data_IF_872498306898
#
_entry.id   IF_872498306898
#
_cell.length_a   1.000
_cell.length_b   1.000
_cell.length_c   1.000
_cell.angle_alpha   90.00
_cell.angle_beta   90.00
_cell.angle_gamma   90.00
#
_symmetry.space_group_name_H-M   'P 1'
#
loop_
_entity.id
_entity.type
_entity.pdbx_description
1 polymer ?
#
# COMPACT_ATOMS: atom_id res chain seq x y z
N UNK A 1 -27.23 5.46 6.00
CA UNK A 1 -26.81 6.30 5.00
C UNK A 1 -25.81 7.90 5.21
N UNK A 2 -24.42 7.58 5.34
CA UNK A 2 -24.01 8.39 5.93
C UNK A 2 -23.47 9.29 4.85
N UNK A 3 -24.14 10.85 4.32
CA UNK A 3 -23.55 11.75 3.30
C UNK A 3 -22.22 11.97 3.59
N UNK A 4 -21.13 11.92 3.00
CA UNK A 4 -19.83 12.91 3.05
C UNK A 4 -19.33 13.61 2.18
N UNK A 5 -19.54 14.94 2.84
CA UNK A 5 -19.43 16.13 1.47
C UNK A 5 -17.64 16.00 1.54
N UNK A 6 -17.52 15.75 0.18
CA UNK A 6 -15.69 16.12 -0.11
C UNK A 6 -15.67 16.88 -0.42
N UNK A 7 -15.08 17.99 0.73
CA UNK A 7 -14.05 19.30 -0.07
C UNK A 7 -12.76 18.53 -1.18
N UNK A 8 -12.95 20.10 -1.83
CA UNK A 8 -12.21 19.87 -2.77
C UNK A 8 -10.35 20.71 -1.97
N UNK A 9 -9.16 19.89 -2.36
CA UNK A 9 -8.51 20.17 -1.41
C UNK A 9 -7.72 21.82 -1.70
N UNK A 10 -7.85 22.77 -0.20
CA UNK A 10 -7.41 24.02 -0.84
C UNK A 10 -5.84 23.69 0.13
N UNK A 11 -4.87 23.37 -0.67
CA UNK A 11 -3.57 24.00 -0.41
C UNK A 11 -3.35 25.43 0.36
N UNK A 12 -3.07 25.06 1.72
CA UNK A 12 -2.87 26.62 2.92
C UNK A 12 -1.55 26.47 3.29
N UNK A 13 -0.49 27.38 2.44
CA UNK A 13 0.99 27.09 3.17
C UNK A 13 0.90 27.57 4.49
N UNK A 14 1.38 27.04 5.21
CA UNK A 14 2.04 27.07 6.75
C UNK A 14 2.92 28.13 6.80
N UNK A 15 2.92 29.50 6.95
CA UNK A 15 3.31 30.40 7.57
C UNK A 15 3.96 30.65 8.97
N UNK A 16 4.92 29.94 9.21
CA UNK A 16 5.02 30.04 10.62
C UNK A 16 5.22 31.59 11.51
N UNK A 17 3.62 31.22 12.92
CA UNK A 17 4.21 32.61 13.44
C UNK A 17 3.34 32.04 14.85
N UNK A 18 4.32 32.13 15.89
CA UNK A 18 3.73 32.28 17.11
C UNK A 18 3.39 31.22 18.42
N UNK A 19 3.62 30.76 19.31
CA UNK A 19 3.53 30.14 20.45
C UNK A 19 2.10 30.46 21.23
N UNK A 20 0.94 29.62 21.04
CA UNK A 20 -0.10 29.78 21.66
C UNK A 20 -1.14 28.22 21.57
N UNK A 21 -1.46 27.59 22.40
CA UNK A 21 -1.96 26.43 23.38
C UNK A 21 -2.64 25.45 21.96
N UNK A 22 -2.13 24.25 22.09
CA UNK A 22 -2.40 23.12 20.77
C UNK A 22 -3.87 23.19 20.57
N UNK A 23 -4.71 23.64 20.12
CA UNK A 23 -5.56 23.38 19.05
C UNK A 23 -5.09 21.99 18.34
N UNK A 24 -5.27 20.76 18.43
CA UNK A 24 -5.31 20.11 17.91
C UNK A 24 -6.16 20.10 16.42
N UNK A 25 -5.31 19.78 15.43
CA UNK A 25 -6.22 20.41 13.74
C UNK A 25 -7.45 19.68 13.91
N UNK A 26 -8.33 19.79 13.30
CA UNK A 26 -9.62 19.34 13.13
C UNK A 26 -9.64 17.85 11.98
N UNK A 27 -8.70 18.49 11.85
CA UNK A 27 -8.61 16.80 10.50
C UNK A 27 -7.56 15.90 11.27
N UNK A 28 -7.56 15.02 10.07
CA UNK A 28 -6.77 13.78 10.46
C UNK A 28 -6.12 13.70 8.62
N UNK A 29 -5.23 14.26 8.22
CA UNK A 29 -4.44 13.80 7.18
C UNK A 29 -4.03 12.52 6.74
N UNK A 30 -4.61 11.89 5.69
CA UNK A 30 -4.22 10.48 5.81
C UNK A 30 -3.38 10.51 4.40
N UNK A 31 -1.86 10.02 4.01
CA UNK A 31 -1.50 10.01 2.86
C UNK A 31 -1.83 8.58 2.22
N UNK A 32 -2.06 8.62 1.39
CA UNK A 32 -2.17 7.00 0.27
C UNK A 32 -1.42 7.42 -1.45
N UNK A 33 -1.33 6.26 -1.51
CA UNK A 33 -0.31 6.07 -3.24
C UNK A 33 -2.06 5.12 -3.81
N UNK A 34 -2.48 6.07 -4.87
CA UNK A 34 -3.80 5.29 -5.35
C UNK A 34 -3.19 5.20 -7.29
N UNK A 35 -3.61 4.22 -7.86
CA UNK A 35 -4.29 2.66 -7.19
C UNK A 35 -3.42 1.66 -6.47
N UNK A 36 -4.05 1.11 -5.69
CA UNK A 36 -3.65 0.07 -5.04
C UNK A 36 -4.50 -1.35 -4.29
N UNK A 37 -5.96 -1.50 -5.76
CA UNK A 37 -6.96 -1.94 -5.11
C UNK A 37 -6.29 -3.50 -4.77
N UNK A 38 -6.94 -4.11 -3.53
CA UNK A 38 -8.36 -3.43 -3.43
C UNK A 38 -8.28 -2.65 -1.31
N UNK A 39 -7.11 -2.47 -1.14
CA UNK A 39 -6.58 -1.47 -0.27
C UNK A 39 -7.14 0.18 -0.36
N UNK A 40 -6.49 0.59 -1.24
CA UNK A 40 -7.08 2.48 -1.97
C UNK A 40 -6.86 2.02 -3.27
N UNK A 41 -8.30 2.92 -3.66
CA UNK A 41 -8.51 3.35 -4.98
C UNK A 41 -9.40 4.46 -5.13
N UNK A 42 -9.89 5.07 -6.47
CA UNK A 42 -10.65 6.63 -7.03
C UNK A 42 -11.60 6.31 -7.83
N UNK A 43 -12.74 6.50 -7.40
CA UNK A 43 -13.84 6.37 -8.53
C UNK A 43 -13.98 7.64 -8.97
N UNK A 44 -13.34 7.83 -10.19
CA UNK A 44 -13.21 9.35 -11.43
C UNK A 44 -14.59 9.24 -11.52
N UNK A 45 -15.42 8.94 -11.65
CA UNK A 45 -16.77 8.95 -11.47
C UNK A 45 -17.95 10.07 -10.80
N UNK A 46 -17.66 9.25 -9.82
CA UNK A 46 -18.46 10.03 -8.39
C UNK A 46 -17.33 10.66 -7.40
N UNK A 47 -16.09 10.74 -7.75
CA UNK A 47 -15.07 11.63 -7.11
C UNK A 47 -14.84 11.20 -5.56
N UNK A 48 -14.94 9.67 -5.61
CA UNK A 48 -15.10 9.22 -4.27
C UNK A 48 -13.43 8.23 -4.04
N UNK A 49 -12.89 8.38 -2.96
CA UNK A 49 -12.24 7.40 -2.39
C UNK A 49 -12.61 6.00 -1.88
N UNK A 50 -12.07 4.71 -2.29
CA UNK A 50 -12.43 3.37 -1.37
C UNK A 50 -11.23 2.46 -1.52
N UNK A 51 -11.89 1.41 -0.62
CA UNK A 51 -10.90 0.68 -0.36
C UNK A 51 -10.75 -0.11 1.13
N UNK A 52 -10.20 -0.80 1.36
CA UNK A 52 -10.05 -1.37 2.90
C UNK A 52 -9.28 -0.20 3.59
N UNK A 53 -7.66 -0.06 3.60
CA UNK A 53 -7.27 0.97 3.94
C UNK A 53 -8.08 2.49 4.08
N UNK A 54 -8.96 2.80 3.13
CA UNK A 54 -9.95 3.84 3.18
C UNK A 54 -10.94 3.92 4.39
N UNK A 55 -11.27 2.51 4.30
CA UNK A 55 -12.54 2.16 5.60
C UNK A 55 -12.04 2.37 6.62
N UNK A 56 -10.59 1.69 6.97
CA UNK A 56 -9.78 2.03 8.42
C UNK A 56 -9.74 3.30 8.52
N UNK A 57 -9.43 4.36 7.58
CA UNK A 57 -9.16 5.58 8.08
C UNK A 57 -9.99 6.57 7.88
N UNK A 58 -11.26 6.17 7.62
CA UNK A 58 -12.46 6.47 8.42
C UNK A 58 -12.80 6.14 9.69
N UNK A 59 -12.56 5.00 9.80
CA UNK A 59 -12.69 4.39 11.42
C UNK A 59 -12.12 5.14 12.10
N UNK A 60 -10.97 5.22 12.26
CA UNK A 60 -9.84 5.81 12.86
C UNK A 60 -9.80 7.24 13.18
N UNK A 61 -10.28 8.13 12.12
CA UNK A 61 -10.62 9.15 12.04
C UNK A 61 -12.07 9.71 12.94
N UNK A 62 -13.01 9.06 13.07
CA UNK A 62 -14.23 8.58 13.74
C UNK A 62 -13.96 8.85 15.00
N UNK A 63 -13.10 7.58 15.34
CA UNK A 63 -12.51 7.16 16.97
C UNK A 63 -12.01 8.83 17.41
N UNK A 64 -11.17 9.48 16.32
CA UNK A 64 -9.82 10.18 16.95
C UNK A 64 -11.44 11.95 17.14
N UNK A 65 -12.54 12.20 16.50
CA UNK A 65 -13.33 13.01 16.48
C UNK A 65 -12.99 13.76 15.17
N UNK A 66 -12.20 13.49 14.03
CA UNK A 66 -11.53 14.25 13.48
C UNK A 66 -12.29 14.39 11.67
N UNK A 67 -12.16 14.64 10.81
CA UNK A 67 -12.48 15.08 9.69
C UNK A 67 -11.36 14.20 9.17
N UNK A 68 -11.49 13.33 8.01
CA UNK A 68 -10.61 12.58 7.78
C UNK A 68 -10.44 13.94 6.26
N UNK A 69 -9.41 13.99 5.35
CA UNK A 69 -8.77 14.08 4.36
C UNK A 69 -7.75 13.36 4.07
N UNK A 70 -8.17 12.90 2.92
CA UNK A 70 -6.94 11.82 1.84
C UNK A 70 -6.10 12.94 1.00
N UNK A 71 -5.03 12.32 1.25
CA UNK A 71 -4.12 12.94 0.16
C UNK A 71 -3.39 11.90 -0.60
N UNK A 72 -3.77 12.02 -1.84
CA UNK A 72 -3.26 11.00 -3.02
C UNK A 72 -1.51 11.51 -3.32
N UNK A 73 -0.49 10.55 -3.06
CA UNK A 73 0.67 10.75 -3.90
C UNK A 73 0.71 10.15 -5.20
N UNK A 74 1.49 10.66 -5.78
CA UNK A 74 1.61 9.74 -7.48
C UNK A 74 2.84 8.72 -7.44
N UNK A 75 3.72 9.36 -6.06
CA UNK A 75 5.14 8.30 -5.62
C UNK A 75 4.94 7.76 -4.16
N UNK A 76 4.75 6.27 -4.10
CA UNK A 76 4.79 5.53 -2.88
C UNK A 76 6.04 6.13 -1.96
N UNK A 77 7.52 6.36 -2.56
CA UNK A 77 8.78 6.65 -1.87
C UNK A 77 8.54 7.90 -1.09
N UNK A 78 7.87 8.75 -1.82
CA UNK A 78 7.53 10.17 -1.50
C UNK A 78 6.46 10.19 -0.27
N UNK A 79 5.17 9.77 -0.59
CA UNK A 79 4.64 9.13 0.66
C UNK A 79 5.29 8.51 1.67
N UNK A 80 6.14 8.16 1.66
CA UNK A 80 7.28 7.43 2.54
C UNK A 80 7.65 8.29 3.28
N UNK A 81 8.60 9.36 2.41
CA UNK A 81 9.13 10.36 3.32
C UNK A 81 8.72 11.19 4.12
N UNK A 82 7.30 11.73 3.65
CA UNK A 82 6.23 12.85 3.50
C UNK A 82 5.50 12.43 5.28
N UNK A 83 5.41 11.12 5.08
CA UNK A 83 4.97 10.48 6.73
C UNK A 83 5.76 10.54 7.78
N UNK A 84 7.12 10.27 7.33
CA UNK A 84 8.75 10.54 8.43
C UNK A 84 8.78 11.90 8.70
N UNK A 85 8.59 12.74 7.89
CA UNK A 85 8.54 14.02 8.05
C UNK A 85 7.70 15.06 8.62
N UNK A 86 6.30 14.36 8.91
CA UNK A 86 5.04 14.44 9.88
C UNK A 86 4.60 15.28 8.59
N UNK A 87 4.26 15.73 7.31
CA UNK A 87 3.27 16.14 6.14
C UNK A 87 2.55 15.67 6.82
N UNK A 88 2.43 14.33 6.48
CA UNK A 88 0.92 13.72 6.79
C UNK A 88 0.42 13.08 8.47
N UNK A 89 -0.55 13.29 8.87
CA UNK A 89 -0.56 12.67 10.23
C UNK A 89 -0.23 11.36 10.33
N UNK A 90 -0.95 10.54 9.00
CA UNK A 90 -1.10 9.13 8.94
C UNK A 90 -0.66 8.68 7.89
N UNK A 91 0.05 7.47 7.34
CA UNK A 91 -0.35 6.91 5.98
C UNK A 91 -1.03 5.58 6.05
N UNK A 92 -1.70 5.53 5.13
CA UNK A 92 -2.75 4.10 4.90
C UNK A 92 -2.47 3.68 3.56
N UNK A 93 -1.60 2.52 3.21
CA UNK A 93 -1.32 2.71 1.78
C UNK A 93 -0.55 1.14 1.80
N UNK A 94 -0.77 0.03 2.64
CA UNK A 94 -1.05 -1.34 2.31
C UNK A 94 0.68 -1.51 2.88
N UNK A 95 1.66 -0.74 3.62
CA UNK A 95 2.79 -0.32 3.97
C UNK A 95 3.09 -2.00 5.02
N UNK A 96 4.17 -2.04 4.32
CA UNK A 96 4.78 -3.54 4.97
C UNK A 96 5.18 -2.93 6.34
N UNK A 97 5.72 -3.30 7.75
CA UNK A 97 6.13 -2.74 8.81
C UNK A 97 6.96 -4.12 9.42
N UNK A 98 6.64 -5.12 8.45
CA UNK A 98 7.49 -6.26 9.19
C UNK A 98 8.94 -6.79 8.53
N UNK A 99 9.72 -7.98 9.15
CA UNK A 99 11.24 -7.82 8.23
C UNK A 99 12.04 -6.40 8.02
N UNK A 100 13.00 -6.78 7.14
CA UNK A 100 13.87 -6.35 6.91
C UNK A 100 13.73 -4.57 6.58
N UNK A 101 12.90 -4.54 5.46
CA UNK A 101 12.18 -3.36 5.14
C UNK A 101 11.44 -2.61 6.41
N UNK A 102 10.18 -3.23 7.27
CA UNK A 102 9.57 -2.79 8.28
C UNK A 102 10.62 -1.90 9.16
N UNK A 103 11.83 -2.84 9.77
CA UNK A 103 12.67 -2.42 10.56
C UNK A 103 13.82 -1.28 9.91
N UNK A 104 13.88 -0.93 8.64
CA UNK A 104 14.42 -0.27 8.02
C UNK A 104 13.61 1.46 8.22
N UNK A 105 12.27 1.19 7.50
CA UNK A 105 10.75 1.86 7.75
C UNK A 105 10.85 2.72 9.22
N UNK A 106 10.51 1.74 10.68
CA UNK A 106 10.80 2.49 11.19
C UNK A 106 11.95 3.09 11.70
N UNK A 107 13.02 3.43 11.31
CA UNK A 107 13.78 4.60 11.49
C UNK A 107 12.99 6.07 11.24
N UNK A 108 12.34 6.13 10.19
CA UNK A 108 11.66 7.41 10.10
C UNK A 108 9.98 7.54 10.58
N UNK A 109 9.86 6.41 10.77
CA UNK A 109 8.36 6.24 10.72
C UNK A 109 7.74 5.62 12.12
N UNK A 110 6.55 5.46 12.55
CA UNK A 110 6.29 4.31 13.94
C UNK A 110 4.84 3.54 13.13
N UNK A 111 4.67 2.27 13.61
CA UNK A 111 3.54 1.59 13.23
C UNK A 111 2.60 1.15 13.81
N UNK A 112 1.77 1.08 13.51
CA UNK A 112 0.21 0.31 14.23
C UNK A 112 0.59 -1.09 14.67
N UNK A 113 0.20 -1.98 15.43
CA UNK A 113 -0.21 -3.02 15.90
C UNK A 113 -0.88 -3.59 13.36
N UNK A 114 -0.09 -4.58 13.27
CA UNK A 114 -0.36 -5.21 12.14
C UNK A 114 -2.02 -5.59 11.75
N UNK A 115 -2.52 -5.40 10.76
CA UNK A 115 -3.72 -5.16 10.27
C UNK A 115 -3.92 -6.29 9.36
N UNK A 116 -2.76 -6.73 8.45
CA UNK A 116 -3.58 -7.17 7.41
C UNK A 116 -2.05 -8.37 7.05
N UNK A 117 -2.03 -9.48 6.77
CA UNK A 117 -0.78 -10.46 6.31
C UNK A 117 -1.03 -10.71 5.22
N UNK A 118 0.65 -10.32 4.00
CA UNK A 118 0.46 -10.18 2.59
C UNK A 118 1.67 -10.94 2.09
N UNK A 119 1.51 -11.51 0.93
CA UNK A 119 2.23 -12.15 0.14
C UNK A 119 2.69 -11.13 -0.99
N UNK A 120 3.57 -11.74 -1.92
CA UNK A 120 4.42 -11.15 -3.06
C UNK A 120 3.57 -12.05 -4.18
N UNK A 121 3.16 -11.64 -5.28
CA UNK A 121 2.87 -11.98 -6.45
C UNK A 121 3.79 -11.62 -7.97
N UNK A 122 4.19 -12.86 -9.05
CA UNK A 122 4.46 -12.57 -9.95
C UNK A 122 3.46 -12.26 -10.97
N UNK A 123 3.15 -11.70 -11.57
CA UNK A 123 2.03 -11.37 -12.51
C UNK A 123 2.92 -11.04 -14.20
N UNK A 124 2.30 -12.21 -14.89
CA UNK A 124 2.88 -12.33 -16.51
C UNK A 124 1.51 -12.20 -17.40
N UNK A 125 2.20 -11.76 -18.53
CA UNK A 125 0.81 -12.00 -19.58
C UNK A 125 0.49 -13.56 -19.24
N UNK A 126 -0.89 -13.49 -20.22
CA UNK A 126 -1.16 -14.99 -20.31
C UNK A 126 -0.66 -15.60 -21.09
N UNK A 127 -0.31 -15.37 -22.56
CA UNK A 127 0.92 -15.65 -23.06
C UNK A 127 2.29 -16.05 -22.44
N UNK A 128 2.26 -16.27 -21.12
CA UNK A 128 4.25 -16.51 -20.67
C UNK A 128 3.76 -17.83 -20.25
N UNK A 129 5.16 -18.33 -20.65
CA UNK A 129 5.11 -19.63 -20.29
C UNK A 129 5.74 -20.01 -18.60
N UNK A 130 5.94 -18.97 -17.75
CA UNK A 130 6.31 -18.77 -16.44
C UNK A 130 5.14 -19.57 -15.98
N UNK A 131 5.15 -20.60 -14.93
CA UNK A 131 4.56 -21.06 -13.22
C UNK A 131 4.82 -21.45 -12.57
N UNK A 132 5.18 -20.91 -11.62
CA UNK A 132 5.38 -21.43 -10.37
C UNK A 132 4.68 -22.72 -9.69
N UNK A 133 5.47 -23.41 -8.76
CA UNK A 133 4.79 -24.36 -8.26
C UNK A 133 4.66 -24.26 -7.02
N UNK A 134 3.36 -24.68 -6.81
CA UNK A 134 2.33 -24.15 -5.21
C UNK A 134 3.12 -24.01 -4.07
N UNK A 135 4.22 -24.51 -4.22
CA UNK A 135 5.28 -24.13 -3.22
C UNK A 135 5.79 -22.41 -2.81
N UNK A 136 5.10 -21.85 -4.11
CA UNK A 136 5.64 -20.15 -4.79
C UNK A 136 6.89 -20.71 -6.28
N UNK A 137 7.39 -18.90 -6.11
CA UNK A 137 8.03 -18.63 -6.88
C UNK A 137 9.73 -18.90 -6.26
N UNK A 138 10.55 -19.15 -6.92
CA UNK A 138 11.70 -18.88 -6.46
C UNK A 138 12.08 -17.89 -7.12
N UNK A 139 13.57 -17.31 -6.57
CA UNK A 139 14.53 -16.68 -7.15
C UNK A 139 15.07 -16.96 -7.92
N UNK A 140 15.87 -18.53 -8.16
CA UNK A 140 16.00 -19.04 -9.71
C UNK A 140 14.99 -19.07 -10.32
N UNK A 141 14.08 -19.11 -10.19
CA UNK A 141 13.08 -18.97 -11.73
C UNK A 141 12.77 -17.46 -12.09
N UNK A 142 12.79 -16.35 -11.56
CA UNK A 142 12.96 -15.34 -11.61
C UNK A 142 14.43 -14.06 -12.39
N UNK A 143 15.31 -15.30 -11.76
CA UNK A 143 17.00 -14.33 -11.89
C UNK A 143 17.50 -14.45 -13.43
N UNK A 144 16.68 -14.51 -14.16
CA UNK A 144 16.94 -14.21 -15.94
C UNK A 144 15.78 -13.59 -16.49
N UNK A 145 15.54 -13.00 -15.49
CA UNK A 145 14.13 -12.39 -16.46
C UNK A 145 14.27 -10.95 -16.20
N UNK A 146 13.61 -10.10 -17.10
CA UNK A 146 13.32 -9.05 -16.61
C UNK A 146 11.91 -8.29 -16.02
N UNK A 147 12.28 -7.70 -14.80
CA UNK A 147 11.05 -7.53 -14.20
C UNK A 147 11.12 -6.19 -13.81
N UNK A 148 9.33 -5.65 -13.84
CA UNK A 148 8.98 -4.39 -13.18
C UNK A 148 8.50 -4.69 -12.14
N UNK A 149 8.91 -3.28 -11.32
CA UNK A 149 8.58 -3.21 -10.04
C UNK A 149 8.03 -1.71 -9.27
N UNK A 150 7.11 -1.69 -8.38
CA UNK A 150 7.08 -0.02 -7.87
C UNK A 150 8.37 0.09 -6.80
N UNK A 151 8.84 1.23 -7.30
CA UNK A 151 10.04 1.61 -6.21
C UNK A 151 9.22 2.12 -5.02
N UNK A 152 10.65 1.87 -3.91
CA UNK A 152 10.43 1.83 -3.14
C UNK A 152 9.00 1.27 -1.82
N UNK A 153 9.21 -0.15 -2.53
CA UNK A 153 8.24 -1.30 -2.29
C UNK A 153 9.07 -2.30 -1.32
N UNK A 154 8.61 -3.14 -0.78
CA UNK A 154 8.91 -4.71 0.03
C UNK A 154 9.59 -5.50 -1.63
N UNK A 155 8.55 -5.74 -2.58
CA UNK A 155 9.01 -6.23 -3.88
C UNK A 155 10.12 -6.21 -4.26
N UNK A 156 10.43 -4.93 -4.30
CA UNK A 156 12.02 -4.09 -5.53
C UNK A 156 13.04 -4.55 -4.32
N UNK A 157 12.95 -4.39 -2.95
CA UNK A 157 13.86 -4.61 -1.82
C UNK A 157 13.99 -6.02 -1.80
N UNK A 158 12.91 -7.12 -2.20
CA UNK A 158 13.29 -8.74 -2.38
C UNK A 158 14.10 -8.77 -3.14
N UNK A 159 13.30 -8.09 -4.99
CA UNK A 159 14.24 -7.93 -5.96
C UNK A 159 15.62 -7.85 -6.15
N UNK A 160 15.64 -6.63 -5.48
CA UNK A 160 17.45 -6.70 -5.11
C UNK A 160 18.15 -7.50 -4.55
N UNK A 161 17.96 -8.04 -3.59
CA UNK A 161 18.62 -8.61 -2.82
C UNK A 161 18.65 -10.33 -3.33
N UNK A 162 17.85 -10.66 -4.03
CA UNK A 162 17.30 -12.32 -3.99
C UNK A 162 17.65 -12.36 -5.55
N UNK A 163 17.51 -11.53 -6.50
CA UNK A 163 17.00 -11.79 -7.57
C UNK A 163 18.48 -10.92 -8.59
N UNK A 164 18.34 -9.33 -8.64
CA UNK A 164 19.57 -8.31 -9.17
C UNK A 164 21.02 -8.83 -8.71
N UNK A 165 20.96 -9.56 -7.26
CA UNK A 165 22.33 -9.87 -7.18
C UNK A 165 23.16 -10.91 -7.81
N UNK A 166 22.45 -11.71 -8.61
CA UNK A 166 22.84 -12.97 -8.99
C UNK A 166 22.66 -12.29 -10.25
N UNK A 167 24.64 -12.63 -11.05
CA UNK A 167 25.37 -12.54 -12.39
C UNK A 167 24.53 -13.03 -13.34
N UNK A 168 23.19 -13.14 -13.77
CA UNK A 168 22.25 -14.62 -14.45
C UNK A 168 21.66 -13.71 -15.82
N UNK A 169 21.87 -12.38 -15.96
CA UNK A 169 21.21 -11.84 -16.91
C UNK A 169 19.60 -11.44 -16.54
N UNK A 170 19.08 -10.95 -16.20
CA UNK A 170 18.09 -10.35 -15.49
C UNK A 170 18.17 -9.44 -15.19
N UNK A 171 16.87 -8.67 -15.21
CA UNK A 171 16.95 -7.04 -14.85
C UNK A 171 16.02 -6.65 -13.72
N UNK A 172 16.02 -6.27 -12.39
CA UNK A 172 14.86 -5.17 -11.71
C UNK A 172 15.08 -3.53 -12.32
N UNK A 173 13.52 -3.14 -12.59
CA UNK A 173 13.24 -1.82 -13.33
C UNK A 173 12.33 -1.47 -12.07
N UNK A 174 12.64 -0.13 -11.52
CA UNK A 174 11.94 0.01 -10.34
C UNK A 174 10.79 1.44 -11.23
N UNK A 175 9.78 1.67 -11.38
CA UNK A 175 8.88 2.56 -11.60
C UNK A 175 7.87 3.43 -10.53
N UNK A 176 7.40 4.36 -10.81
CA UNK A 176 7.17 5.12 -10.13
C UNK A 176 5.34 4.70 -9.72
N UNK A 177 4.34 4.25 -10.74
CA UNK A 177 3.29 4.13 -10.32
C UNK A 177 2.99 2.70 -10.92
N UNK A 178 1.77 1.96 -10.70
CA UNK A 178 1.18 0.55 -10.93
C UNK A 178 0.87 -0.03 -12.24
N UNK A 179 0.28 1.53 -12.52
CA UNK A 179 0.05 1.95 -13.82
C UNK A 179 0.75 1.75 -15.08
N UNK A 180 1.72 2.03 -14.82
CA UNK A 180 3.01 2.47 -15.52
C UNK A 180 3.62 0.97 -15.69
N UNK A 181 3.70 0.17 -14.45
CA UNK A 181 4.38 -1.21 -14.28
C UNK A 181 2.95 -2.45 -15.53
N UNK A 182 2.24 -1.92 -15.44
CA UNK A 182 1.33 -2.63 -15.63
C UNK A 182 1.23 -2.67 -17.29
N UNK A 183 1.55 -1.25 -17.89
CA UNK A 183 1.39 -0.67 -19.27
C UNK A 183 3.01 -1.53 -19.38
N UNK A 184 3.70 -1.48 -19.26
CA UNK A 184 5.41 -1.97 -19.49
C UNK A 184 5.33 -3.47 -19.43
N UNK A 185 4.33 -4.15 -18.29
CA UNK A 185 4.43 -5.34 -19.03
C UNK A 185 3.63 -5.87 -19.67
N UNK A 186 2.20 -5.22 -20.36
CA UNK A 186 1.22 -5.27 -21.54
C UNK A 186 1.91 -5.34 -22.57
N UNK A 187 2.82 -4.12 -22.48
CA UNK A 187 3.45 -3.69 -23.94
C UNK A 187 4.24 -4.61 -24.31
N UNK A 188 4.75 -5.94 -23.17
CA UNK A 188 5.85 -7.02 -23.42
C UNK A 188 7.59 -6.26 -23.62
N UNK A 189 7.55 -4.95 -23.07
CA UNK A 189 9.15 -4.38 -22.27
C UNK A 189 9.53 -5.25 -21.63
N UNK A 190 8.74 -5.88 -20.47
CA UNK A 190 9.33 -6.73 -19.14
C UNK A 190 8.59 -8.26 -19.53
N UNK A 191 9.23 -9.03 -18.79
CA UNK A 191 8.90 -10.44 -18.88
C UNK A 191 7.76 -10.54 -17.55
N UNK A 192 8.23 -10.39 -16.48
CA UNK A 192 7.21 -10.27 -15.23
C UNK A 192 7.25 -8.47 -14.61
N UNK A 193 6.27 -8.96 -13.57
CA UNK A 193 6.06 -7.57 -12.70
C UNK A 193 5.81 -8.42 -11.40
N UNK A 194 6.63 -7.81 -10.59
CA UNK A 194 6.29 -8.20 -8.86
C UNK A 194 5.29 -7.26 -8.00
N UNK A 195 4.28 -7.82 -7.85
CA UNK A 195 3.61 -7.19 -6.66
C UNK A 195 2.54 -7.07 -5.47
N UNK A 196 2.10 -7.22 -4.42
CA UNK A 196 1.76 -7.81 -3.22
C UNK A 196 0.58 -8.69 -4.36
N UNK A 197 0.09 -9.93 -3.82
CA UNK A 197 -1.08 -10.64 -4.03
C UNK A 197 -2.50 -9.98 -4.08
N UNK A 198 -2.66 -9.27 -3.12
CA UNK A 198 -4.23 -8.63 -2.89
C UNK A 198 -4.18 -7.97 -4.73
N UNK A 199 -3.16 -6.85 -4.55
CA UNK A 199 -3.41 -6.14 -5.88
C UNK A 199 -3.46 -6.49 -7.40
N UNK A 200 -2.41 -7.83 -7.49
CA UNK A 200 -2.17 -8.95 -8.38
C UNK A 200 -3.66 -9.49 -8.81
N UNK A 201 -4.31 -10.02 -7.84
CA UNK A 201 -5.47 -10.75 -8.13
C UNK A 201 -6.02 -9.27 -8.87
N UNK A 202 -7.06 -8.32 -8.24
CA UNK A 202 -7.31 -7.13 -8.70
C UNK A 202 -6.71 -6.67 -10.10
N UNK A 203 -5.64 -6.65 -10.42
CA UNK A 203 -5.22 -6.50 -11.70
C UNK A 203 -5.51 -7.59 -12.70
N UNK A 204 -4.82 -8.25 -12.34
CA UNK A 204 -5.40 -10.14 -12.86
C UNK A 204 -7.14 -9.89 -13.29
N UNK A 205 -8.03 -9.67 -12.24
CA UNK A 205 -9.39 -9.75 -12.75
C UNK A 205 -9.66 -9.07 -13.80
N UNK A 206 -9.76 -7.45 -13.53
CA UNK A 206 -9.81 -6.25 -14.05
C UNK A 206 -8.61 -6.29 -16.04
N UNK A 207 -8.35 -7.67 -15.85
CA UNK A 207 -7.42 -6.86 -17.01
C UNK A 207 -8.29 -7.94 -18.27
N UNK A 208 -9.15 -8.07 -18.47
CA UNK A 208 -9.94 -8.84 -19.47
C UNK A 208 -9.10 -10.01 -19.75
N UNK A 209 -8.40 -10.74 -18.88
CA UNK A 209 -7.59 -12.11 -19.60
C UNK A 209 -6.35 -11.84 -20.35
N UNK A 210 -5.62 -10.44 -20.34
CA UNK A 210 -4.58 -10.38 -20.89
C UNK A 210 -3.65 -10.62 -19.82
N UNK A 211 -3.38 -10.69 -18.48
CA UNK A 211 -2.91 -10.65 -17.40
C UNK A 211 -2.88 -11.84 -16.82
N UNK A 212 -2.27 -13.08 -16.05
CA UNK A 212 -2.33 -14.16 -14.90
C UNK A 212 -1.33 -13.92 -13.73
N UNK A 213 -1.31 -14.57 -12.70
CA UNK A 213 -0.70 -14.65 -11.65
C UNK A 213 0.31 -15.81 -12.18
N UNK A 214 1.74 -15.71 -12.30
CA UNK A 214 2.11 -17.29 -12.45
C UNK A 214 2.19 -17.74 -11.26
N UNK A 215 2.66 -16.99 -10.39
CA UNK A 215 2.62 -17.84 -8.84
C UNK A 215 3.16 -16.69 -7.57
N UNK A 216 3.31 -17.37 -6.20
CA UNK A 216 3.48 -16.13 -5.18
C UNK A 216 4.30 -16.42 -4.87
N UNK A 217 5.29 -15.17 -3.94
CA UNK A 217 6.47 -15.33 -3.30
C UNK A 217 6.14 -15.09 -1.92
N UNK A 218 6.32 -16.35 -0.80
CA UNK A 218 5.60 -16.26 0.53
C UNK A 218 6.95 -15.68 1.40
N UNK A 219 6.56 -13.87 1.37
CA UNK A 219 7.39 -13.27 1.90
C UNK A 219 7.03 -12.72 3.26
N UNK A 220 5.20 -13.68 4.00
CA UNK A 220 5.01 -13.28 5.24
C UNK A 220 5.09 -11.55 5.84
N UNK A 221 4.62 -10.99 5.12
CA UNK A 221 4.70 -9.19 4.95
C UNK A 221 3.17 -9.14 6.14
N UNK A 222 3.39 -7.98 6.80
CA UNK A 222 2.80 -7.40 7.83
C UNK A 222 2.58 -6.12 7.62
N UNK A 223 1.45 -5.90 7.15
CA UNK A 223 1.17 -4.35 7.05
C UNK A 223 0.46 -3.32 8.21
N UNK A 224 0.76 -2.47 8.66
CA UNK A 224 0.65 -1.07 9.35
C UNK A 224 0.76 0.18 8.57
N UNK A 225 -0.52 0.59 9.59
CA UNK A 225 -0.49 1.96 9.09
C UNK A 225 0.41 2.82 10.07
N UNK A 226 1.18 3.54 9.34
CA UNK A 226 2.25 4.30 9.36
C UNK A 226 2.02 5.94 10.11
N UNK A 227 2.61 6.39 11.02
CA UNK A 227 2.84 8.05 11.69
C UNK A 227 4.04 8.07 11.58
N UNK A 228 4.16 9.49 11.98
CA UNK A 228 5.78 10.24 12.19
C UNK A 228 6.06 9.55 13.06
N UNK A 229 7.53 9.85 13.04
CA UNK A 229 8.38 8.59 14.27
C UNK A 229 7.98 9.26 15.39
N UNK A 230 8.21 8.09 16.45
CA UNK A 230 7.34 8.31 17.74
C UNK A 230 6.49 8.77 17.88
N UNK A 231 5.61 8.65 17.49
CA UNK A 231 4.40 8.76 17.15
C UNK A 231 3.23 10.84 17.91
N UNK A 232 4.21 11.75 17.17
CA UNK A 232 3.82 12.89 18.25
C UNK A 232 2.56 13.52 18.24
N UNK A 233 1.47 13.17 17.89
CA UNK A 233 0.08 13.11 17.51
C UNK A 233 -0.06 12.20 18.64
N UNK A 234 -0.06 11.48 19.35
CA UNK A 234 -0.24 10.74 20.00
C UNK A 234 -1.66 9.48 19.64
N UNK A 235 -1.78 9.39 18.44
CA UNK A 235 -2.41 8.86 17.35
C UNK A 235 -2.56 6.90 17.56
N UNK A 236 -1.25 6.53 17.48
CA UNK A 236 -0.81 5.11 17.55
C UNK A 236 -1.95 4.33 18.62
N UNK A 237 -2.19 4.90 19.90
CA UNK A 237 -3.25 4.06 20.77
C UNK A 237 -4.40 4.12 20.15
N UNK A 238 -5.31 5.09 19.85
CA UNK A 238 -6.28 5.06 19.03
C UNK A 238 -6.64 3.87 17.57
N UNK A 239 -5.59 4.40 16.78
CA UNK A 239 -5.26 3.30 15.36
C UNK A 239 -5.57 1.80 15.83
N UNK A 240 -4.54 1.37 17.42
CA UNK A 240 -4.62 0.00 17.61
C UNK A 240 -6.09 -0.59 18.32
N UNK A 241 -6.21 0.96 18.76
CA UNK A 241 -7.61 0.02 19.17
C UNK A 241 -8.64 -0.17 18.44
N UNK A 242 -8.78 0.84 17.05
CA UNK A 242 -10.32 0.67 16.41
C UNK A 242 -9.24 -0.77 15.41
N UNK A 243 -8.19 -1.17 15.18
CA UNK A 243 -8.11 -2.82 14.58
C UNK A 243 -8.42 -3.52 15.51
N UNK A 244 -7.92 -3.64 17.31
CA UNK A 244 -8.90 -4.14 17.82
C UNK A 244 -10.10 -4.36 17.99
N UNK A 245 -10.90 -3.81 17.86
CA UNK A 245 -12.19 -3.20 18.27
C UNK A 245 -12.67 -3.97 16.97
N UNK A 246 -12.53 -3.53 15.79
CA UNK A 246 -12.85 -4.12 14.40
C UNK A 246 -12.88 -5.42 14.48
N UNK A 247 -11.94 -6.56 14.92
CA UNK A 247 -11.66 -7.25 14.38
C UNK A 247 -12.68 -7.80 15.91
N UNK A 248 -12.89 -7.41 16.94
CA UNK A 248 -13.40 -8.13 18.31
C UNK A 248 -15.04 -7.51 17.98
N UNK A 249 -15.41 -7.08 16.99
CA UNK A 249 -16.99 -6.98 17.23
C UNK A 249 -17.41 -7.26 15.47
N UNK A 250 -16.59 -7.62 14.64
CA UNK A 250 -16.76 -7.98 13.22
C UNK A 250 -16.39 -7.44 12.32
N UNK A 251 -16.23 -6.40 12.76
CA UNK A 251 -15.88 -5.14 11.26
C UNK A 251 -15.31 -5.38 10.37
N UNK A 252 -13.76 -5.95 10.80
CA UNK A 252 -13.15 -6.36 10.39
C UNK A 252 -13.32 -7.72 9.41
N UNK A 253 -13.64 -8.44 9.96
CA UNK A 253 -13.97 -9.30 8.77
C UNK A 253 -15.41 -9.24 7.70
N UNK A 254 -15.92 -8.28 8.06
CA UNK A 254 -16.95 -7.46 7.28
C UNK A 254 -16.52 -7.02 6.13
N UNK A 255 -15.03 -5.87 6.29
CA UNK A 255 -14.38 -5.24 5.60
C UNK A 255 -13.52 -6.12 4.42
N UNK A 256 -12.91 -7.70 5.21
CA UNK A 256 -12.19 -8.42 4.64
C UNK A 256 -13.46 -9.11 3.83
N UNK A 257 -14.20 -9.55 3.69
CA UNK A 257 -15.25 -10.63 3.05
C UNK A 257 -15.91 -9.02 1.50
N UNK A 258 -16.07 -7.49 2.20
CA UNK A 258 -16.28 -6.79 1.34
C UNK A 258 -15.54 -6.55 -0.26
N UNK A 259 -13.76 -6.89 0.67
CA UNK A 259 -12.83 -6.23 -0.58
C UNK A 259 -12.09 -7.35 -0.98
N UNK A 260 -11.70 -8.58 -0.20
CA UNK A 260 -11.10 -9.57 -0.73
C UNK A 260 -12.08 -10.92 -1.19
N UNK A 261 -13.38 -10.73 -0.84
CA UNK A 261 -14.16 -11.49 -1.76
C UNK A 261 -14.91 -12.61 -0.45
N UNK A 262 -14.27 -12.65 0.72
CA UNK A 262 -14.41 -13.59 1.97
C UNK A 262 -13.33 -14.98 1.38
N UNK A 263 -12.50 -15.13 2.42
CA UNK A 263 -11.82 -16.26 1.97
C UNK A 263 -12.68 -17.93 2.62
#
# INVERSE_FOLDING_TARGET
MAIIALAAGLYVGKTALGSSSSSSSPYLVVGTNIPFPPFEDYNYTNGVYFGFDINFSMLIASALGKTLVIDNYADFSVLLADVGAGVVDMAASAITESGAVGALRNNSMSFSIPYYDANQAIVVTSGSGLTCAQTGCTAAQLEALSIVVQTGTSSQSWLQQYVESNETGGSVTGLTTVDSEILALTSGEFQAMMIDLGPAQSIVASSGGTLKIAGEVFTNELYGFAVPHGDPNHILPTINNVITQSEANGTYAKLVKEWFGGA
#
